data_IF_211511983174
#
_entry.id   IF_211511983174
#
_cell.length_a   1.000
_cell.length_b   1.000
_cell.length_c   1.000
_cell.angle_alpha   90.00
_cell.angle_beta   90.00
_cell.angle_gamma   90.00
#
_symmetry.space_group_name_H-M   'P 1'
#
loop_
_entity.id
_entity.type
_entity.pdbx_description
1 polymer ?
#
# COMPACT_ATOMS: atom_id res chain seq x y z
N UNK A 1 -26.99 16.22 -14.87
CA UNK A 1 -26.17 14.79 -15.78
C UNK A 1 -24.89 15.42 -14.66
N UNK A 2 -24.43 14.04 -13.45
CA UNK A 2 -23.45 14.30 -12.82
C UNK A 2 -22.90 13.09 -13.44
N UNK A 3 -21.87 13.14 -14.09
CA UNK A 3 -20.66 12.54 -14.56
C UNK A 3 -20.02 11.45 -13.36
N UNK A 4 -20.93 10.65 -13.26
CA UNK A 4 -19.87 9.15 -12.32
C UNK A 4 -18.80 9.17 -13.13
N UNK A 5 -17.92 8.48 -12.30
CA UNK A 5 -16.46 8.19 -12.46
C UNK A 5 -16.56 7.87 -14.39
N UNK A 6 -15.49 7.99 -15.03
CA UNK A 6 -16.27 7.25 -16.34
C UNK A 6 -15.77 6.05 -16.14
N UNK A 7 -16.00 4.77 -16.78
CA UNK A 7 -15.91 3.57 -16.59
C UNK A 7 -14.77 3.51 -17.08
N UNK A 8 -14.05 3.05 -16.11
CA UNK A 8 -12.48 2.53 -16.03
C UNK A 8 -11.36 3.09 -15.44
N UNK A 9 -11.52 4.38 -14.72
CA UNK A 9 -10.93 4.92 -13.92
C UNK A 9 -11.05 4.84 -12.42
N UNK A 10 -9.52 4.27 -11.73
CA UNK A 10 -9.32 4.62 -10.04
C UNK A 10 -9.56 5.46 -9.31
N UNK A 11 -9.75 5.69 -8.24
CA UNK A 11 -9.59 6.69 -7.11
C UNK A 11 -8.34 7.24 -7.45
N UNK A 12 -7.31 6.55 -7.79
CA UNK A 12 -6.36 6.86 -7.46
C UNK A 12 -5.70 7.18 -8.86
N UNK A 13 -7.14 7.71 -9.67
CA UNK A 13 -6.33 8.02 -10.71
C UNK A 13 -5.71 7.14 -12.27
N UNK A 14 -6.01 6.10 -11.94
CA UNK A 14 -5.19 5.31 -12.88
C UNK A 14 -6.21 4.55 -13.63
N UNK A 15 -5.63 4.32 -15.11
CA UNK A 15 -6.74 3.80 -15.68
C UNK A 15 -6.41 2.30 -15.79
N UNK A 16 -7.95 1.61 -16.07
CA UNK A 16 -7.92 0.21 -15.49
C UNK A 16 -6.97 -0.73 -16.13
N UNK A 17 -6.55 -1.71 -15.37
CA UNK A 17 -5.55 -2.72 -16.64
C UNK A 17 -6.29 -4.05 -16.72
N UNK A 18 -5.32 -4.79 -17.81
CA UNK A 18 -6.26 -6.07 -18.19
C UNK A 18 -7.10 -6.81 -17.57
N UNK A 19 -6.72 -6.74 -15.83
CA UNK A 19 -7.53 -7.66 -14.88
C UNK A 19 -8.64 -7.17 -14.25
N UNK A 20 -8.72 -5.74 -14.35
CA UNK A 20 -9.86 -4.95 -14.20
C UNK A 20 -9.19 -3.11 -13.52
N UNK A 21 -9.50 -2.59 -12.59
CA UNK A 21 -9.35 -1.72 -11.64
C UNK A 21 -8.30 -1.97 -10.37
N UNK A 22 -7.75 -1.01 -9.90
CA UNK A 22 -6.43 -1.64 -8.79
C UNK A 22 -7.59 -2.41 -7.66
N UNK A 23 -8.35 -2.37 -7.21
CA UNK A 23 -9.41 -3.03 -5.97
C UNK A 23 -9.32 -5.18 -6.86
N UNK A 24 -9.74 -5.31 -8.13
CA UNK A 24 -9.05 -6.54 -8.29
C UNK A 24 -7.70 -6.57 -8.78
N UNK A 25 -6.97 -6.37 -8.89
CA UNK A 25 -5.04 -6.44 -8.63
C UNK A 25 -5.26 -6.33 -7.03
N UNK A 26 -5.59 -5.72 -6.08
CA UNK A 26 -5.37 -5.79 -4.74
C UNK A 26 -5.94 -7.15 -4.27
N UNK A 27 -6.85 -7.80 -4.46
CA UNK A 27 -7.73 -8.71 -4.15
C UNK A 27 -6.83 -10.14 -4.75
N UNK A 28 -6.38 -9.82 -6.32
CA UNK A 28 -5.54 -10.95 -6.94
C UNK A 28 -4.40 -11.33 -6.04
N UNK A 29 -3.97 -10.33 -5.71
CA UNK A 29 -2.65 -10.34 -4.88
C UNK A 29 -2.51 -11.09 -3.48
N UNK A 30 -3.64 -10.66 -2.59
CA UNK A 30 -4.19 -11.35 -1.35
C UNK A 30 -4.49 -12.60 -1.67
N UNK A 31 -4.58 -12.68 -2.40
CA UNK A 31 -5.63 -14.24 -2.53
C UNK A 31 -4.45 -15.05 -3.16
N UNK A 32 -3.17 -14.81 -3.90
CA UNK A 32 -1.69 -15.51 -4.38
C UNK A 32 -0.92 -15.52 -2.85
N UNK A 33 -0.96 -14.65 -2.44
CA UNK A 33 0.10 -14.56 -0.78
C UNK A 33 -0.61 -15.48 -0.17
N UNK A 34 -1.88 -16.12 0.06
CA UNK A 34 -2.35 -17.16 1.18
C UNK A 34 -1.67 -18.43 0.61
N UNK A 35 -0.79 -18.70 -0.51
CA UNK A 35 -0.44 -20.16 -1.02
C UNK A 35 1.13 -19.53 -1.24
N UNK A 36 1.68 -18.78 -1.10
CA UNK A 36 2.91 -18.04 -1.66
C UNK A 36 3.29 -17.54 -0.38
N UNK A 37 4.25 -18.45 0.92
CA UNK A 37 4.53 -17.32 1.87
C UNK A 37 6.04 -16.52 1.22
N UNK A 38 6.31 -16.96 0.07
CA UNK A 38 7.92 -15.62 -0.35
C UNK A 38 6.83 -14.29 -0.64
N UNK A 39 5.70 -14.38 -1.34
CA UNK A 39 4.95 -13.02 -1.97
C UNK A 39 4.69 -12.60 -0.77
N UNK A 40 3.95 -13.29 0.17
CA UNK A 40 3.51 -12.70 1.51
C UNK A 40 4.49 -12.14 2.24
N UNK A 41 5.54 -12.15 2.26
CA UNK A 41 6.76 -10.94 2.99
C UNK A 41 6.00 -9.27 2.27
N UNK A 42 5.68 -9.44 1.51
CA UNK A 42 5.52 -8.23 0.79
C UNK A 42 3.80 -7.54 1.14
N UNK A 43 3.22 -8.24 2.12
CA UNK A 43 1.83 -8.45 2.20
C UNK A 43 1.77 -6.49 3.33
N UNK A 44 2.48 -6.53 4.27
CA UNK A 44 2.19 -5.28 4.62
C UNK A 44 2.55 -3.85 4.15
N UNK A 45 3.65 -3.63 3.43
CA UNK A 45 3.99 -2.36 1.86
C UNK A 45 2.68 -2.72 0.95
N UNK A 46 2.40 -3.65 0.25
CA UNK A 46 0.88 -3.85 -0.05
C UNK A 46 -0.55 -3.08 0.10
N UNK A 47 -0.87 -3.46 1.21
CA UNK A 47 -1.91 -3.15 2.28
C UNK A 47 -1.77 -1.36 2.47
N UNK A 48 -0.64 -0.98 2.87
CA UNK A 48 -0.56 0.65 3.53
C UNK A 48 -0.56 0.96 2.14
N UNK A 49 0.23 0.57 1.09
CA UNK A 49 0.39 1.52 -0.19
C UNK A 49 -0.96 1.75 -0.90
N UNK A 50 -1.98 0.12 -0.86
CA UNK A 50 -3.04 0.06 -1.77
C UNK A 50 -4.20 1.02 -0.82
N UNK A 51 -4.07 1.18 0.82
CA UNK A 51 -5.23 1.99 1.24
C UNK A 51 -4.79 3.66 0.81
N UNK A 52 -3.51 3.84 0.78
CA UNK A 52 -3.08 4.94 0.32
C UNK A 52 -3.31 5.76 -0.58
N UNK A 53 -3.46 4.50 -1.63
CA UNK A 53 -3.53 5.11 -3.08
C UNK A 53 -5.55 5.32 -2.99
N UNK A 54 -6.12 4.61 -2.18
CA UNK A 54 -7.22 4.58 -3.06
C UNK A 54 -8.38 4.73 -0.93
N UNK A 55 -8.06 6.05 -0.36
CA UNK A 55 -8.27 6.13 1.06
C UNK A 55 -9.89 6.20 1.46
N UNK A 56 -11.22 6.28 0.70
CA UNK A 56 -12.16 6.64 0.72
C UNK A 56 -12.78 5.65 1.59
N UNK A 57 -12.23 4.27 1.68
CA UNK A 57 -12.79 3.36 2.75
C UNK A 57 -11.86 3.39 3.90
N UNK A 58 -11.19 3.89 4.32
CA UNK A 58 -10.26 3.94 5.39
C UNK A 58 -10.34 5.19 6.53
N UNK A 59 -10.63 5.05 8.02
CA UNK A 59 -10.01 6.04 8.82
C UNK A 59 -8.72 6.67 8.76
N UNK A 60 -9.24 8.33 8.69
CA UNK A 60 -8.07 9.18 9.06
C UNK A 60 -6.50 8.34 9.93
N UNK A 61 -7.20 8.19 11.05
CA UNK A 61 -6.20 7.53 12.00
C UNK A 61 -5.09 6.56 11.39
N UNK A 62 -5.88 5.15 10.49
CA UNK A 62 -5.51 4.39 10.09
C UNK A 62 -4.37 4.46 9.00
N UNK A 63 -4.98 5.44 8.03
CA UNK A 63 -4.24 6.23 7.14
C UNK A 63 -2.85 6.76 7.76
N UNK A 64 -2.68 7.84 8.57
CA UNK A 64 -1.53 8.18 9.41
C UNK A 64 -0.54 6.98 9.87
N UNK A 65 -1.34 5.96 10.60
CA UNK A 65 0.09 4.89 10.82
C UNK A 65 0.71 4.20 9.37
N UNK A 66 -0.33 3.76 8.32
CA UNK A 66 0.28 3.42 7.09
C UNK A 66 1.14 4.07 6.31
N UNK A 67 1.20 5.78 6.42
CA UNK A 67 1.72 6.81 6.04
C UNK A 67 3.15 6.32 6.19
N UNK A 68 3.38 6.47 7.76
CA UNK A 68 4.34 6.69 8.67
C UNK A 68 5.09 4.76 8.67
N UNK A 69 4.58 3.62 8.16
CA UNK A 69 4.72 2.71 7.83
C UNK A 69 5.62 2.65 6.64
N UNK A 70 4.79 3.17 5.70
CA UNK A 70 5.77 3.51 4.08
C UNK A 70 6.70 4.39 3.96
N UNK A 71 7.02 5.09 4.71
CA UNK A 71 8.26 6.10 4.91
C UNK A 71 9.29 5.23 5.70
N UNK A 72 8.58 4.36 6.97
CA UNK A 72 10.00 3.32 7.80
C UNK A 72 10.91 2.65 6.34
N UNK A 73 9.41 1.95 5.91
CA UNK A 73 9.91 1.20 4.23
C UNK A 73 10.98 1.96 3.44
N UNK A 74 10.63 2.58 3.10
CA UNK A 74 11.23 3.86 2.55
C UNK A 74 12.46 4.29 2.46
N UNK A 75 13.07 4.50 3.82
CA UNK A 75 14.30 4.65 4.87
C UNK A 75 14.86 3.50 5.02
N UNK A 76 14.37 2.57 5.60
CA UNK A 76 14.85 1.50 6.23
C UNK A 76 15.16 0.33 5.40
N UNK A 77 13.94 0.08 4.66
CA UNK A 77 14.10 -1.04 3.67
C UNK A 77 12.60 -2.60 4.60
N UNK A 78 12.54 -3.51 4.08
CA UNK A 78 11.29 -4.20 3.90
C UNK A 78 11.59 -5.04 5.25
N UNK A 79 12.53 -5.46 5.49
CA UNK A 79 12.90 -6.03 7.38
C UNK A 79 12.54 -5.49 8.31
N UNK A 80 12.84 -4.20 8.39
CA UNK A 80 12.54 -3.22 9.44
C UNK A 80 11.66 -3.16 9.39
N UNK A 81 10.53 -2.93 8.25
CA UNK A 81 8.89 -2.23 8.36
C UNK A 81 8.32 -4.20 9.08
N UNK A 82 8.79 -5.27 8.40
CA UNK A 82 8.46 -6.81 8.80
C UNK A 82 8.49 -6.52 10.26
N UNK A 83 9.60 -5.97 10.85
CA UNK A 83 9.91 -5.94 12.96
C UNK A 83 8.92 -5.59 13.06
N UNK A 84 8.65 -4.30 12.87
CA UNK A 84 7.47 -3.45 13.04
C UNK A 84 6.31 -3.89 13.24
N UNK A 85 5.94 -4.62 12.16
CA UNK A 85 4.64 -4.95 12.02
C UNK A 85 4.30 -6.63 12.70
N UNK A 86 5.57 -7.20 12.55
CA UNK A 86 5.31 -8.33 13.85
C UNK A 86 4.82 -7.51 14.74
N UNK A 87 5.69 -6.41 15.80
CA UNK A 87 5.86 -6.11 16.89
C UNK A 87 4.23 -5.49 17.10
N UNK A 88 3.66 -5.05 16.32
CA UNK A 88 2.21 -4.58 16.67
C UNK A 88 1.07 -5.65 16.43
N UNK A 89 1.39 -6.76 15.78
CA UNK A 89 0.64 -7.67 15.83
C UNK A 89 0.71 -8.50 16.81
N UNK A 90 2.10 -8.56 17.39
CA UNK A 90 1.83 -9.01 19.14
C UNK A 90 1.71 -8.72 20.67
N UNK A 91 1.56 -7.19 19.85
CA UNK A 91 0.72 -6.64 20.93
C UNK A 91 -0.74 -6.28 20.94
N UNK A 92 -1.03 -6.84 19.83
CA UNK A 92 -2.55 -7.02 19.77
C UNK A 92 -3.34 -8.29 20.24
N UNK A 93 -2.57 -9.53 20.01
CA UNK A 93 -2.79 -10.53 20.50
C UNK A 93 -2.96 -10.76 22.04
N UNK A 94 -2.52 -9.58 22.92
CA UNK A 94 -2.71 -9.53 24.56
C UNK A 94 -3.41 -8.65 24.84
N UNK A 95 -4.75 -8.65 24.03
CA UNK A 95 -5.82 -8.12 24.80
C UNK A 95 -5.51 -6.31 24.92
N UNK A 96 -4.48 -6.17 24.57
CA UNK A 96 -4.12 -4.30 24.45
C UNK A 96 -4.54 -3.91 22.85
N UNK A 97 -5.91 -3.03 23.17
CA UNK A 97 -7.13 -3.25 22.44
C UNK A 97 -6.25 -2.24 21.48
N UNK A 98 -6.19 -2.55 19.75
CA UNK A 98 -6.27 -1.45 18.72
C UNK A 98 -5.44 -0.16 18.75
N UNK A 99 -4.57 -0.05 19.77
CA UNK A 99 -3.69 1.15 19.72
C UNK A 99 -2.54 0.38 19.37
N UNK A 100 -1.84 1.42 18.18
CA UNK A 100 -0.13 1.08 17.67
C UNK A 100 0.63 1.74 18.88
N UNK A 101 1.79 1.39 18.80
CA UNK A 101 2.69 1.58 19.44
C UNK A 101 3.64 2.79 18.48
N UNK A 102 3.40 4.01 18.74
CA UNK A 102 3.97 4.66 17.97
C UNK A 102 5.64 5.39 17.55
N UNK A 103 6.42 4.06 18.90
CA UNK A 103 7.77 5.06 19.11
C UNK A 103 8.66 4.31 17.83
N UNK A 104 8.16 3.56 17.37
CA UNK A 104 8.89 3.21 16.06
C UNK A 104 9.08 3.85 14.58
N UNK A 105 8.09 4.92 14.87
CA UNK A 105 7.46 5.66 13.88
C UNK A 105 7.87 7.38 14.17
N UNK A 106 8.51 7.50 15.84
CA UNK A 106 9.12 8.65 15.63
C UNK A 106 10.55 9.00 14.65
N UNK A 107 9.88 10.45 14.42
CA UNK A 107 10.74 11.02 13.39
C UNK A 107 10.25 11.30 11.78
N UNK A 108 9.34 10.24 11.47
CA UNK A 108 8.12 10.13 10.32
C UNK A 108 7.39 11.12 10.33
N UNK A 109 7.24 11.96 9.69
CA UNK A 109 6.28 12.70 9.17
C UNK A 109 4.77 11.91 9.54
N UNK A 110 3.62 13.20 9.90
CA UNK A 110 1.70 12.62 10.17
C UNK A 110 1.48 12.33 8.56
N UNK A 111 0.18 12.27 8.16
CA UNK A 111 -0.22 12.41 6.99
C UNK A 111 -0.57 13.54 6.68
N UNK A 112 -0.66 14.40 5.48
CA UNK A 112 -0.56 15.26 5.38
C UNK A 112 -1.99 16.11 5.21
N UNK A 113 -2.38 17.10 5.77
CA UNK A 113 -3.80 17.48 6.30
C UNK A 113 -4.35 18.33 5.08
N UNK A 114 -3.99 18.11 3.38
CA UNK A 114 -4.62 18.72 2.10
C UNK A 114 -5.26 18.02 2.05
N UNK A 115 -5.66 16.89 2.31
CA UNK A 115 -6.37 15.60 1.54
C UNK A 115 -5.82 14.72 0.63
N UNK A 116 -6.44 13.57 0.09
CA UNK A 116 -6.14 12.56 -0.58
C UNK A 116 -5.28 12.56 -2.06
N UNK A 117 -3.67 12.36 -2.55
CA UNK A 117 -3.70 12.81 -3.81
C UNK A 117 -4.50 12.33 -4.92
N UNK A 118 -4.95 12.53 -6.43
CA UNK A 118 -5.90 12.64 -7.09
C UNK A 118 -4.64 11.63 -8.47
N UNK A 119 -3.46 11.37 -8.47
CA UNK A 119 -2.97 10.64 -9.33
C UNK A 119 -1.24 10.10 -8.67
N UNK A 120 -0.94 9.04 -8.74
CA UNK A 120 0.47 8.48 -7.91
C UNK A 120 1.24 7.99 -9.71
N UNK A 121 2.53 8.09 -9.60
CA UNK A 121 3.00 7.77 -10.29
C UNK A 121 3.08 6.13 -10.76
N UNK A 122 2.63 5.65 -9.92
CA UNK A 122 2.56 3.85 -10.15
C UNK A 122 1.34 3.65 -9.40
N UNK A 123 0.93 2.84 -10.00
CA UNK A 123 -0.51 2.10 -9.16
C UNK A 123 -0.54 1.12 -9.61
N UNK A 124 -1.28 0.05 -8.69
CA UNK A 124 -1.44 -1.41 -8.91
C UNK A 124 -1.87 -2.24 -9.75
N UNK A 125 -2.89 -1.39 -10.65
CA UNK A 125 -3.58 -2.02 -11.79
C UNK A 125 -2.59 -1.92 -12.98
N UNK A 126 -1.38 -1.40 -13.17
CA UNK A 126 -0.27 -1.16 -13.90
C UNK A 126 0.62 -2.36 -13.73
N UNK A 127 0.55 -3.48 -12.79
CA UNK A 127 1.18 -4.81 -12.19
C UNK A 127 1.20 -5.55 -13.30
N UNK A 128 2.04 -6.15 -13.71
CA UNK A 128 2.40 -7.42 -15.16
C UNK A 128 1.55 -8.71 -14.00
N UNK A 129 0.78 -8.94 -14.87
CA UNK A 129 0.30 -10.74 -14.38
C UNK A 129 0.50 -11.25 -15.78
N UNK A 130 1.06 -12.76 -15.63
CA UNK A 130 1.16 -13.42 -16.67
C UNK A 130 1.32 -14.78 -15.81
N UNK A 131 1.05 -15.85 -16.55
CA UNK A 131 0.49 -17.28 -16.61
C UNK A 131 -0.30 -17.81 -15.30
N UNK A 132 -0.92 -16.50 -14.95
CA UNK A 132 -2.60 -16.70 -13.77
C UNK A 132 -1.07 -15.97 -12.66
N UNK A 133 -0.06 -15.34 -12.51
CA UNK A 133 0.51 -15.34 -11.21
C UNK A 133 1.18 -13.46 -11.25
N UNK A 134 0.98 -13.08 -10.13
CA UNK A 134 1.88 -11.47 -10.11
C UNK A 134 3.30 -11.88 -10.21
N UNK A 135 3.83 -12.81 -10.17
CA UNK A 135 5.43 -13.52 -9.59
C UNK A 135 5.92 -14.15 -10.24
N UNK A 136 5.14 -14.53 -11.92
CA UNK A 136 5.62 -15.14 -12.81
C UNK A 136 7.51 -14.75 -13.41
N UNK A 137 7.32 -13.76 -13.23
CA UNK A 137 9.02 -13.55 -13.11
C UNK A 137 10.24 -13.18 -12.30
N UNK A 138 9.05 -13.96 -11.11
CA UNK A 138 10.28 -14.00 -9.80
C UNK A 138 9.87 -13.01 -8.55
N UNK A 139 9.93 -13.36 -7.37
CA UNK A 139 9.59 -12.71 -6.35
C UNK A 139 10.30 -11.75 -6.15
N UNK A 140 11.50 -11.04 -6.42
CA UNK A 140 12.36 -10.27 -6.37
C UNK A 140 12.17 -8.73 -7.37
N UNK A 141 11.53 -9.42 -8.69
CA UNK A 141 11.03 -8.78 -9.58
C UNK A 141 9.47 -8.22 -8.72
N UNK A 142 8.77 -8.79 -8.56
CA UNK A 142 7.82 -8.47 -7.63
C UNK A 142 7.89 -7.53 -6.39
N UNK A 143 8.84 -7.50 -5.73
CA UNK A 143 9.39 -7.27 -5.00
C UNK A 143 9.68 -5.56 -5.13
N UNK A 144 10.45 -5.19 -6.30
CA UNK A 144 10.62 -4.34 -6.78
C UNK A 144 9.88 -3.37 -7.20
N UNK A 145 8.73 -4.05 -8.01
CA UNK A 145 7.58 -3.48 -8.39
C UNK A 145 6.61 -2.42 -7.32
N UNK A 146 6.16 -3.18 -5.96
CA UNK A 146 5.93 -2.88 -4.95
C UNK A 146 6.57 -1.89 -4.32
N UNK A 147 7.96 -1.85 -4.34
CA UNK A 147 8.86 -0.72 -3.65
C UNK A 147 8.99 0.20 -4.65
N UNK A 148 8.38 0.66 -6.45
CA UNK A 148 8.09 1.56 -6.58
C UNK A 148 6.78 2.23 -6.34
N UNK A 149 5.72 1.25 -6.31
CA UNK A 149 4.59 1.75 -5.78
C UNK A 149 4.47 2.21 -4.37
N UNK A 150 5.55 1.92 -3.56
CA UNK A 150 5.51 2.45 -1.92
C UNK A 150 6.17 3.65 -2.27
N UNK A 151 6.89 3.53 -3.11
CA UNK A 151 8.10 5.11 -3.04
C UNK A 151 6.68 5.91 -3.89
N UNK A 152 6.27 5.53 -5.32
CA UNK A 152 5.49 6.72 -5.30
C UNK A 152 4.23 6.87 -4.92
N UNK A 153 3.85 6.34 -3.91
CA UNK A 153 2.48 6.48 -2.78
C UNK A 153 3.25 7.76 -1.94
N UNK A 154 3.95 7.43 -1.40
CA UNK A 154 5.09 8.33 -0.32
C UNK A 154 5.54 9.42 -1.10
N UNK A 155 6.08 9.61 -2.32
CA UNK A 155 6.09 11.27 -2.79
C UNK A 155 4.77 11.64 -3.07
N UNK A 156 4.23 10.95 -3.59
CA UNK A 156 2.35 11.69 -3.47
C UNK A 156 1.86 12.38 -2.63
N UNK A 157 1.96 11.56 -1.77
CA UNK A 157 1.39 12.39 -0.51
C UNK A 157 2.05 13.35 0.23
N UNK A 158 3.69 13.43 0.32
CA UNK A 158 4.57 14.34 0.64
C UNK A 158 3.76 16.06 -0.52
N UNK A 159 3.99 15.66 -2.04
CA UNK A 159 3.68 16.67 -2.25
C UNK A 159 2.70 17.66 -2.31
N UNK A 160 1.51 16.98 -1.05
CA UNK A 160 0.21 17.72 -0.93
C UNK A 160 0.23 18.88 -0.06
N UNK A 161 1.18 18.24 0.61
CA UNK A 161 2.33 19.27 1.22
C UNK A 161 2.54 20.89 0.75
N UNK A 162 3.07 20.88 -0.26
CA UNK A 162 3.89 21.84 -0.62
C UNK A 162 2.43 23.29 -1.70
#
# INVERSE_FOLDING_TARGET
MTDGPGMGQCECGAVAGPLGVCADYYHGILAEEQADPQMYRWHAPVVCAYLLQHPSGAHEKYLDVQFRMLQLYVDKGLDALLRVAAHQVARNKHGTRSSYDMRPFEGYGSLPPGGPPGHFRAAFCELPFSDGSFVSDGHLAYGRRIETIVEATVESWRSVQA
#
